data_IF_380950767333
#
_entry.id   IF_380950767333
#
_cell.length_a   1.000
_cell.length_b   1.000
_cell.length_c   1.000
_cell.angle_alpha   90.00
_cell.angle_beta   90.00
_cell.angle_gamma   90.00
#
_symmetry.space_group_name_H-M   'P 1'
#
loop_
_entity.id
_entity.type
_entity.pdbx_description
1 polymer ?
#
# COMPACT_ATOMS: atom_id res chain seq x y z
N UNK A 1 22.64 -11.93 21.66
CA UNK A 1 23.54 -13.11 21.58
C UNK A 1 24.77 -12.70 20.61
N UNK A 2 25.80 -13.37 20.73
CA UNK A 2 26.62 -13.14 19.42
C UNK A 2 26.28 -13.62 17.94
N UNK A 3 26.26 -13.24 17.08
CA UNK A 3 26.51 -14.11 15.39
C UNK A 3 27.17 -14.82 15.74
N UNK A 4 26.92 -15.86 14.97
CA UNK A 4 27.89 -16.84 14.35
C UNK A 4 28.84 -16.37 13.03
N UNK A 5 30.05 -16.78 12.63
CA UNK A 5 30.87 -16.09 12.39
C UNK A 5 29.99 -16.19 10.69
N UNK A 6 29.45 -17.42 10.06
CA UNK A 6 28.52 -17.66 9.12
C UNK A 6 27.43 -16.39 9.09
N UNK A 7 26.72 -16.28 9.85
CA UNK A 7 25.44 -15.38 10.14
C UNK A 7 25.91 -13.88 9.82
N UNK A 8 26.94 -13.55 10.55
CA UNK A 8 27.89 -12.49 10.47
C UNK A 8 28.52 -11.84 8.72
N UNK A 9 28.58 -12.62 8.30
CA UNK A 9 29.29 -13.13 6.78
C UNK A 9 27.86 -12.81 6.10
N UNK A 10 26.90 -13.72 6.08
CA UNK A 10 25.47 -13.18 5.40
C UNK A 10 25.04 -12.16 5.62
N UNK A 11 24.77 -11.67 7.19
CA UNK A 11 24.77 -10.05 7.06
C UNK A 11 25.53 -9.18 6.56
N UNK A 12 26.57 -9.10 6.48
CA UNK A 12 27.56 -7.91 5.87
C UNK A 12 27.13 -8.44 3.81
N UNK A 13 27.04 -9.20 3.18
CA UNK A 13 26.85 -9.35 2.29
C UNK A 13 25.43 -8.94 1.88
N UNK A 14 24.54 -9.28 2.72
CA UNK A 14 23.32 -8.55 2.47
C UNK A 14 22.98 -7.43 2.76
N UNK A 15 23.45 -7.02 3.81
CA UNK A 15 23.84 -5.48 3.89
C UNK A 15 24.83 -4.34 2.82
N UNK A 16 25.50 -5.07 2.29
CA UNK A 16 26.75 -4.48 0.77
C UNK A 16 25.43 -4.40 -0.22
N UNK A 17 25.33 -5.82 -0.23
CA UNK A 17 24.35 -5.58 -1.60
C UNK A 17 22.76 -4.38 -2.04
N UNK A 18 22.56 -4.64 -0.62
CA UNK A 18 21.13 -3.86 -0.11
C UNK A 18 21.66 -2.23 -0.76
N UNK A 19 23.08 -1.65 -0.87
CA UNK A 19 23.84 -0.49 -0.15
C UNK A 19 24.57 -0.42 -2.01
N UNK A 20 24.81 -0.90 -2.67
CA UNK A 20 25.42 -0.64 -3.51
C UNK A 20 25.06 -1.55 -4.63
N UNK A 21 24.13 -2.85 -4.41
CA UNK A 21 23.60 -3.54 -5.89
C UNK A 21 24.74 -4.46 -6.30
N UNK A 22 25.95 -4.68 -5.98
CA UNK A 22 27.20 -5.68 -6.55
C UNK A 22 27.16 -6.81 -5.92
N UNK A 23 27.33 -7.72 -6.67
CA UNK A 23 28.19 -9.09 -5.97
C UNK A 23 29.50 -8.97 -5.14
N UNK A 24 29.33 -9.58 -4.13
CA UNK A 24 30.27 -9.17 -2.87
C UNK A 24 31.43 -10.44 -2.96
N UNK A 25 32.59 -9.63 -3.23
CA UNK A 25 33.79 -10.91 -2.83
C UNK A 25 34.28 -10.88 -1.44
N UNK A 26 35.17 -12.19 -1.01
CA UNK A 26 36.26 -12.08 0.05
C UNK A 26 36.57 -11.18 0.38
N UNK A 27 37.29 -10.38 -0.86
CA UNK A 27 38.46 -9.33 -0.48
C UNK A 27 37.64 -8.07 -0.32
N UNK A 28 36.59 -7.43 -1.06
CA UNK A 28 35.11 -6.78 -0.16
C UNK A 28 34.87 -7.12 1.52
N UNK A 29 34.91 -8.14 1.48
CA UNK A 29 34.39 -8.02 2.95
C UNK A 29 35.97 -7.57 4.15
N UNK A 30 36.67 -8.00 3.32
CA UNK A 30 38.43 -7.88 4.22
C UNK A 30 38.11 -6.44 3.90
N UNK A 31 38.53 -5.94 2.69
CA UNK A 31 38.88 -4.55 3.22
C UNK A 31 37.81 -3.43 3.51
N UNK A 32 36.62 -3.76 3.55
CA UNK A 32 35.55 -2.55 3.88
C UNK A 32 35.24 -3.04 5.30
N UNK A 33 35.10 -4.14 5.31
CA UNK A 33 34.09 -4.15 6.22
C UNK A 33 35.32 -5.12 7.68
N UNK A 34 36.51 -4.58 8.07
CA UNK A 34 37.98 -5.17 8.15
C UNK A 34 37.65 -6.71 9.25
N UNK A 35 37.05 -7.78 8.29
CA UNK A 35 36.98 -8.90 8.97
C UNK A 35 38.66 -9.63 9.07
N UNK A 36 38.60 -9.91 10.34
CA UNK A 36 40.19 -10.33 10.70
C UNK A 36 39.75 -12.28 10.80
N UNK A 37 39.98 -12.26 9.58
CA UNK A 37 40.05 -14.02 8.96
C UNK A 37 40.02 -13.81 7.46
N UNK A 38 40.99 -15.02 7.33
CA UNK A 38 42.04 -15.21 5.82
C UNK A 38 40.60 -15.44 4.78
N UNK A 39 41.11 -14.65 3.20
CA UNK A 39 40.01 -14.89 2.39
C UNK A 39 39.41 -16.23 2.11
N UNK A 40 40.62 -16.90 2.07
CA UNK A 40 40.28 -18.95 2.13
C UNK A 40 38.87 -18.85 2.92
N UNK A 41 39.19 -18.66 4.16
CA UNK A 41 38.11 -18.88 5.73
C UNK A 41 36.54 -18.31 5.08
N UNK A 42 36.74 -16.84 4.59
CA UNK A 42 35.41 -16.03 3.78
C UNK A 42 35.20 -16.59 3.18
N UNK A 43 35.95 -17.32 1.66
CA UNK A 43 35.28 -18.58 0.41
C UNK A 43 34.40 -19.78 1.26
N UNK A 44 35.28 -20.13 1.77
CA UNK A 44 34.66 -21.32 2.84
C UNK A 44 33.08 -21.40 2.82
N UNK A 45 33.05 -19.95 4.07
CA UNK A 45 31.67 -20.03 4.70
C UNK A 45 30.55 -19.53 3.75
N UNK A 46 31.35 -18.26 2.51
CA UNK A 46 30.42 -17.82 1.19
C UNK A 46 30.26 -19.59 0.53
N UNK A 47 30.90 -19.98 0.33
CA UNK A 47 30.12 -21.43 0.05
C UNK A 47 29.39 -22.54 0.55
N UNK A 48 29.52 -22.45 1.90
CA UNK A 48 28.40 -23.32 2.49
C UNK A 48 27.06 -22.74 2.65
N UNK A 49 27.30 -21.05 2.59
CA UNK A 49 25.76 -20.36 2.41
C UNK A 49 25.26 -20.46 1.24
N UNK A 50 26.14 -20.61 0.07
CA UNK A 50 25.63 -21.02 -1.41
C UNK A 50 24.70 -22.40 -1.17
N UNK A 51 25.59 -23.32 -0.62
CA UNK A 51 24.84 -24.68 -0.70
C UNK A 51 24.04 -24.90 0.34
N UNK A 52 24.23 -24.38 1.07
CA UNK A 52 22.54 -24.44 2.13
C UNK A 52 21.56 -23.05 1.31
N UNK A 53 21.64 -22.71 0.15
CA UNK A 53 20.49 -21.74 -0.78
C UNK A 53 20.63 -20.24 -0.41
N UNK A 54 21.29 -19.59 0.61
CA UNK A 54 21.28 -18.22 1.19
C UNK A 54 22.19 -17.84 0.01
N UNK A 55 23.00 -17.75 -0.37
CA UNK A 55 23.51 -16.81 -1.33
C UNK A 55 23.44 -17.81 -3.06
N UNK A 56 24.19 -17.03 -3.87
CA UNK A 56 24.01 -17.37 -5.44
C UNK A 56 24.82 -16.71 -5.86
N UNK A 57 25.74 -17.46 -7.19
CA UNK A 57 26.29 -17.08 -8.05
C UNK A 57 26.02 -16.37 -9.27
N UNK A 58 26.50 -14.82 -9.50
CA UNK A 58 26.35 -13.81 -10.51
C UNK A 58 27.17 -14.99 -11.60
N UNK A 59 26.40 -15.06 -12.64
CA UNK A 59 26.98 -15.74 -14.07
C UNK A 59 28.57 -14.53 -14.45
N UNK A 60 28.44 -13.69 -13.89
CA UNK A 60 30.35 -13.15 -14.68
C UNK A 60 31.14 -12.44 -13.60
N UNK A 61 30.71 -12.95 -12.04
CA UNK A 61 32.00 -12.39 -11.04
C UNK A 61 32.05 -14.16 -10.14
N UNK A 62 33.40 -13.84 -9.53
CA UNK A 62 33.25 -14.65 -8.20
C UNK A 62 32.88 -14.13 -7.31
N UNK A 63 32.00 -13.35 -6.86
CA UNK A 63 31.24 -12.67 -6.13
C UNK A 63 29.93 -13.19 -5.87
N UNK A 64 29.39 -13.33 -5.00
CA UNK A 64 27.71 -13.79 -4.33
C UNK A 64 27.27 -12.33 -4.27
N UNK A 65 25.56 -12.82 -4.51
CA UNK A 65 24.57 -12.26 -4.00
C UNK A 65 23.71 -12.85 -3.35
N UNK A 66 22.91 -11.93 -2.59
CA UNK A 66 21.97 -12.92 -1.42
C UNK A 66 20.53 -13.53 -2.25
N UNK A 67 20.32 -15.06 -2.04
CA UNK A 67 19.30 -15.13 -2.64
C UNK A 67 17.58 -14.86 -2.05
N UNK A 68 16.56 -14.76 -2.44
CA UNK A 68 15.02 -15.02 -1.57
C UNK A 68 15.27 -15.59 -0.11
N UNK A 69 16.23 -16.58 -0.20
CA UNK A 69 16.41 -17.41 0.80
C UNK A 69 16.84 -16.89 1.94
N UNK A 70 18.01 -15.96 1.51
CA UNK A 70 19.14 -15.10 2.12
C UNK A 70 18.72 -14.19 2.65
N UNK A 71 17.77 -13.57 2.15
CA UNK A 71 17.14 -11.76 2.37
C UNK A 71 15.78 -12.59 3.33
N UNK A 72 15.05 -13.43 3.40
CA UNK A 72 14.14 -13.95 4.41
C UNK A 72 14.99 -13.81 5.63
N UNK A 73 15.87 -14.71 5.69
CA UNK A 73 17.28 -15.43 7.18
C UNK A 73 17.49 -14.18 7.86
N UNK A 74 17.89 -13.27 6.95
CA UNK A 74 18.29 -11.97 7.29
C UNK A 74 17.61 -10.85 7.61
N UNK A 75 16.32 -10.86 7.37
CA UNK A 75 15.13 -10.12 8.15
C UNK A 75 14.61 -11.19 8.97
N UNK A 76 14.67 -12.22 9.18
CA UNK A 76 14.25 -13.07 10.37
C UNK A 76 15.57 -13.03 11.73
N UNK A 77 16.37 -12.82 11.38
CA UNK A 77 17.77 -13.33 12.22
C UNK A 77 18.71 -12.38 12.44
N UNK A 78 19.34 -11.41 11.35
CA UNK A 78 20.19 -10.99 11.48
C UNK A 78 20.19 -9.08 11.20
N UNK A 79 19.02 -8.77 11.19
CA UNK A 79 19.12 -7.23 11.22
C UNK A 79 18.63 -6.61 12.14
N UNK A 80 19.96 -5.72 12.47
CA UNK A 80 19.30 -4.70 13.44
C UNK A 80 18.15 -4.03 13.60
N UNK A 81 17.75 -3.72 14.74
CA UNK A 81 16.21 -3.08 14.58
C UNK A 81 16.30 -1.51 14.51
N UNK A 82 17.32 -0.93 14.40
CA UNK A 82 18.03 0.13 13.94
C UNK A 82 17.17 0.89 12.71
N UNK A 83 16.06 1.64 13.25
CA UNK A 83 15.48 3.03 12.22
C UNK A 83 16.16 3.95 12.39
N UNK A 84 16.44 4.38 11.14
CA UNK A 84 16.73 5.81 11.26
C UNK A 84 16.34 6.75 11.77
N UNK A 85 17.08 7.51 12.86
CA UNK A 85 16.48 8.62 13.59
C UNK A 85 16.09 9.75 13.12
N UNK A 86 16.07 9.92 11.86
CA UNK A 86 15.74 10.88 11.14
C UNK A 86 14.19 10.83 10.26
N UNK A 87 14.15 9.46 10.26
CA UNK A 87 12.84 8.77 10.12
C UNK A 87 11.91 8.83 11.24
N UNK A 88 12.39 8.33 12.16
CA UNK A 88 11.66 8.21 13.58
C UNK A 88 11.42 9.03 14.09
N UNK A 89 12.09 10.80 14.00
CA UNK A 89 12.20 11.84 14.41
C UNK A 89 11.15 12.19 13.62
N UNK A 90 11.11 12.57 11.98
CA UNK A 90 9.63 13.11 11.24
C UNK A 90 8.76 12.12 11.64
N UNK A 91 8.52 10.87 11.77
CA UNK A 91 6.93 10.42 11.91
C UNK A 91 6.98 10.59 13.63
N UNK A 92 7.41 10.74 14.35
CA UNK A 92 7.10 11.53 15.80
C UNK A 92 6.24 12.37 15.89
N UNK A 93 7.25 13.70 15.43
CA UNK A 93 6.78 15.04 15.23
C UNK A 93 5.45 14.93 14.42
N UNK A 94 4.79 14.55 13.44
CA UNK A 94 4.09 14.66 12.86
C UNK A 94 2.91 13.99 13.84
N UNK A 95 3.22 12.38 14.02
CA UNK A 95 2.08 11.80 15.17
C UNK A 95 1.93 13.00 16.50
N UNK A 96 2.21 13.79 16.75
CA UNK A 96 2.17 14.78 18.02
C UNK A 96 1.51 16.04 17.52
N UNK A 97 1.17 15.98 16.45
CA UNK A 97 0.72 17.29 15.96
C UNK A 97 -0.68 17.13 15.66
N UNK A 98 -1.35 17.55 16.58
CA UNK A 98 -3.02 17.56 17.20
C UNK A 98 -3.50 18.31 16.66
N UNK A 99 -3.18 19.06 15.13
CA UNK A 99 -4.07 19.75 14.01
C UNK A 99 -4.58 18.53 13.37
N UNK A 100 -3.82 17.28 12.82
CA UNK A 100 -4.00 16.62 11.66
C UNK A 100 -5.03 15.89 11.59
N UNK A 101 -5.97 15.53 10.63
CA UNK A 101 -7.09 14.51 10.88
C UNK A 101 -5.77 12.81 10.48
N UNK A 102 -6.67 11.45 10.69
CA UNK A 102 -5.77 10.26 10.70
C UNK A 102 -5.32 10.12 9.27
N UNK A 103 -6.38 10.72 8.29
CA UNK A 103 -6.08 11.22 6.70
C UNK A 103 -5.05 11.60 6.53
N UNK A 104 -4.79 12.94 6.85
CA UNK A 104 -3.62 13.74 6.49
C UNK A 104 -2.42 13.17 7.02
N UNK A 105 -2.32 12.41 8.88
CA UNK A 105 -1.18 11.58 9.20
C UNK A 105 -0.79 10.31 8.26
N UNK A 106 -1.83 9.75 7.80
CA UNK A 106 -1.04 8.90 7.30
C UNK A 106 -0.65 9.10 5.85
N UNK A 107 -1.32 10.03 5.05
CA UNK A 107 -0.55 10.35 4.06
C UNK A 107 0.35 11.10 4.12
N UNK A 108 0.62 11.99 5.28
CA UNK A 108 2.26 12.51 5.29
C UNK A 108 3.18 11.47 5.86
N UNK A 109 3.24 10.42 6.85
CA UNK A 109 3.61 9.35 7.05
C UNK A 109 4.08 8.89 5.83
N UNK A 110 3.28 8.08 5.32
CA UNK A 110 3.74 7.46 3.40
C UNK A 110 4.25 8.02 2.80
N UNK A 111 4.25 9.28 2.34
CA UNK A 111 5.23 10.50 1.96
C UNK A 111 6.47 10.21 2.50
N UNK A 112 6.38 10.95 3.75
CA UNK A 112 8.21 10.54 4.37
C UNK A 112 8.29 9.11 4.37
N UNK A 113 8.01 7.72 4.61
CA UNK A 113 8.63 6.71 4.23
C UNK A 113 8.99 6.49 2.94
N UNK A 114 7.91 7.07 1.97
CA UNK A 114 8.27 6.44 0.26
C UNK A 114 9.62 7.57 0.02
N UNK A 115 9.48 8.70 0.53
CA UNK A 115 10.86 10.09 0.29
C UNK A 115 12.31 8.95 0.32
N UNK A 116 11.83 9.19 2.12
CA UNK A 116 13.56 8.46 2.30
C UNK A 116 14.01 7.30 2.49
N UNK A 117 12.89 6.20 1.73
CA UNK A 117 13.27 4.72 1.59
C UNK A 117 13.30 4.47 0.33
N UNK A 118 13.25 5.69 -0.51
CA UNK A 118 13.01 5.09 -2.18
C UNK A 118 12.31 4.22 -2.70
N UNK A 119 10.62 3.78 -1.78
CA UNK A 119 9.92 2.84 -1.56
C UNK A 119 8.96 3.23 -2.14
N UNK A 120 8.34 2.48 -2.88
CA UNK A 120 6.32 2.76 -3.27
C UNK A 120 5.94 2.23 -1.59
N UNK A 121 4.96 3.37 -1.38
CA UNK A 121 4.13 3.00 0.19
C UNK A 121 2.88 2.80 -0.35
N UNK A 122 1.99 1.81 -0.29
CA UNK A 122 0.91 1.68 -0.22
C UNK A 122 -0.10 1.52 0.84
N UNK A 123 -1.09 2.02 0.99
CA UNK A 123 -1.90 2.00 2.39
C UNK A 123 -3.49 1.52 1.61
N UNK A 124 -3.65 0.60 2.06
CA UNK A 124 -4.99 -0.21 2.00
C UNK A 124 -6.07 0.35 2.97
N UNK A 125 -7.36 0.82 2.68
CA UNK A 125 -8.25 0.91 3.47
C UNK A 125 -8.91 0.20 3.38
N UNK A 126 -10.27 -0.28 4.30
CA UNK A 126 -11.13 -1.20 4.97
C UNK A 126 -11.17 -2.09 3.67
N UNK A 127 -11.82 -2.55 3.97
CA UNK A 127 -12.48 -3.57 3.13
C UNK A 127 -13.89 -2.93 3.36
N UNK A 128 -14.67 -2.88 1.87
CA UNK A 128 -15.57 -2.22 1.35
C UNK A 128 -16.85 -3.74 1.80
N UNK A 129 -16.81 -4.72 2.18
CA UNK A 129 -17.61 -5.88 2.51
C UNK A 129 -17.78 -5.69 3.74
N UNK A 130 -16.51 -4.97 5.06
CA UNK A 130 -16.82 -5.37 6.70
C UNK A 130 -17.13 -4.19 6.43
N UNK A 131 -17.59 -2.59 5.41
CA UNK A 131 -18.13 -1.45 6.16
C UNK A 131 -19.59 -0.80 5.82
N UNK A 132 -20.55 -0.53 6.54
CA UNK A 132 -21.97 -0.02 6.23
C UNK A 132 -22.10 1.12 5.68
N UNK A 133 -23.39 1.65 5.00
CA UNK A 133 -23.21 2.78 4.66
C UNK A 133 -23.98 3.55 5.75
N UNK A 134 -24.20 4.64 6.66
CA UNK A 134 -24.92 5.04 7.72
C UNK A 134 -25.76 6.22 7.26
N UNK A 135 -24.67 7.16 6.07
CA UNK A 135 -25.30 8.15 5.73
C UNK A 135 -25.32 8.76 4.47
N UNK A 136 -26.09 9.19 4.04
CA UNK A 136 -25.85 10.11 2.48
C UNK A 136 -26.36 11.49 2.88
N UNK A 137 -25.63 12.34 2.56
CA UNK A 137 -25.76 13.83 2.67
C UNK A 137 -25.81 14.60 2.02
N UNK A 138 -26.54 15.61 1.02
CA UNK A 138 -26.14 17.01 -0.09
C UNK A 138 -26.42 18.56 0.99
N UNK A 139 -25.13 18.52 0.53
CA UNK A 139 -24.61 19.79 1.01
C UNK A 139 -24.64 21.09 -0.18
N UNK A 140 -25.67 22.02 0.19
CA UNK A 140 -25.71 22.92 -2.11
C UNK A 140 -24.58 24.05 -1.21
N UNK A 141 -23.80 23.69 -2.52
CA UNK A 141 -23.01 25.69 -2.26
C UNK A 141 -23.47 26.54 -3.06
N UNK A 142 -24.00 26.12 -4.17
CA UNK A 142 -24.84 27.18 -5.01
C UNK A 142 -26.30 27.02 -5.36
N UNK A 143 -26.73 27.72 -6.42
CA UNK A 143 -28.00 27.36 -7.29
C UNK A 143 -27.76 26.13 -8.11
N UNK A 144 -26.61 25.92 -8.89
CA UNK A 144 -26.30 24.77 -9.51
C UNK A 144 -24.85 23.96 -8.88
N UNK A 145 -24.67 23.49 -7.98
CA UNK A 145 -23.38 22.89 -7.80
C UNK A 145 -23.91 22.24 -5.87
N UNK A 146 -23.84 21.27 -6.01
CA UNK A 146 -23.68 20.95 -4.27
C UNK A 146 -22.82 19.13 -4.18
N UNK A 147 -22.37 19.23 -2.96
CA UNK A 147 -21.36 18.53 -2.44
C UNK A 147 -22.19 17.24 -2.17
N UNK A 148 -22.05 15.96 -2.22
CA UNK A 148 -22.57 15.10 -2.44
C UNK A 148 -21.84 14.15 -0.81
N UNK A 149 -22.05 13.77 0.54
CA UNK A 149 -21.37 12.99 1.47
C UNK A 149 -21.91 11.26 1.82
N UNK A 150 -20.97 11.03 1.47
CA UNK A 150 -21.16 9.47 2.11
C UNK A 150 -20.64 9.14 3.34
N UNK A 151 -21.10 8.71 4.50
CA UNK A 151 -20.37 8.02 5.79
C UNK A 151 -20.86 6.76 6.27
N UNK A 152 -19.79 5.98 6.48
CA UNK A 152 -19.59 4.38 6.87
C UNK A 152 -19.71 4.52 8.58
N UNK A 153 -20.20 3.37 9.21
CA UNK A 153 -19.99 2.63 10.15
C UNK A 153 -18.52 3.11 11.42
N UNK A 154 -17.73 2.72 10.04
CA UNK A 154 -16.26 2.77 10.45
C UNK A 154 -15.82 4.05 10.52
N UNK A 155 -16.40 5.31 9.86
CA UNK A 155 -16.15 6.60 9.96
C UNK A 155 -15.30 7.37 8.58
N UNK A 156 -15.57 6.39 8.09
CA UNK A 156 -14.92 6.57 6.33
C UNK A 156 -15.75 7.43 6.01
N UNK A 157 -15.23 9.02 5.28
CA UNK A 157 -16.04 10.17 4.76
C UNK A 157 -15.65 10.12 3.46
N UNK A 158 -16.49 9.71 2.22
CA UNK A 158 -16.10 9.78 1.06
C UNK A 158 -17.45 11.27 0.27
N UNK A 159 -16.84 12.28 -0.18
CA UNK A 159 -17.21 13.29 -0.85
C UNK A 159 -17.15 13.56 -2.13
N UNK A 160 -18.61 13.94 -2.94
CA UNK A 160 -17.91 14.59 -4.40
C UNK A 160 -18.96 15.43 -4.62
N UNK A 161 -17.88 16.83 -4.91
CA UNK A 161 -19.13 18.27 -5.78
C UNK A 161 -19.27 17.75 -7.03
N UNK A 162 -20.31 17.92 -7.23
CA UNK A 162 -21.00 17.86 -8.90
C UNK A 162 -21.38 19.43 -9.08
N UNK A 163 -21.37 19.79 -10.29
CA UNK A 163 -22.16 21.15 -11.42
C UNK A 163 -23.42 20.47 -11.77
N UNK A 164 -24.27 20.89 -11.59
CA UNK A 164 -25.69 20.28 -12.32
C UNK A 164 -26.05 21.31 -13.45
N UNK A 165 -27.06 21.07 -14.15
CA UNK A 165 -27.44 21.61 -15.77
C UNK A 165 -28.81 22.65 -14.74
N UNK A 166 -28.82 23.92 -15.25
CA UNK A 166 -29.68 24.64 -14.36
C UNK A 166 -31.07 24.02 -14.79
N UNK A 167 -31.64 22.69 -14.99
CA UNK A 167 -32.75 21.91 -14.99
C UNK A 167 -33.06 21.58 -13.95
N UNK A 168 -31.97 21.11 -13.31
CA UNK A 168 -31.94 20.35 -11.92
C UNK A 168 -31.85 21.06 -11.09
N UNK A 169 -33.50 21.09 -10.06
CA UNK A 169 -33.74 21.19 -8.98
C UNK A 169 -33.10 21.17 -7.67
N UNK A 170 -32.11 21.83 -6.58
CA UNK A 170 -32.00 21.55 -5.61
C UNK A 170 -33.28 20.48 -4.35
N UNK A 171 -34.18 20.34 -4.43
CA UNK A 171 -34.89 19.65 -3.90
C UNK A 171 -35.38 18.24 -4.86
N UNK A 172 -35.18 18.22 -5.99
CA UNK A 172 -34.75 16.68 -6.26
C UNK A 172 -33.99 15.85 -6.14
N UNK A 173 -32.73 16.67 -5.48
CA UNK A 173 -31.36 15.97 -4.86
C UNK A 173 -31.76 15.52 -3.88
N UNK A 174 -32.72 16.60 -2.89
CA UNK A 174 -32.53 16.45 -1.22
C UNK A 174 -33.74 15.21 -1.58
N UNK A 175 -34.73 15.26 -2.41
CA UNK A 175 -35.66 14.29 -2.44
C UNK A 175 -35.38 13.02 -2.40
N UNK A 176 -34.28 13.19 -3.42
CA UNK A 176 -33.05 11.87 -4.32
C UNK A 176 -32.42 11.39 -3.06
N UNK A 177 -31.55 12.05 -2.02
CA UNK A 177 -30.74 11.84 -0.73
C UNK A 177 -32.04 10.95 -0.01
N UNK A 178 -32.80 11.83 0.61
CA UNK A 178 -34.06 11.16 1.43
C UNK A 178 -34.58 9.16 1.12
N UNK A 179 -34.88 9.62 -0.65
CA UNK A 179 -35.14 8.14 -1.17
C UNK A 179 -33.70 6.95 -0.66
N UNK A 180 -32.36 7.63 -1.09
CA UNK A 180 -31.23 6.83 -0.69
C UNK A 180 -30.96 6.56 0.56
N UNK A 181 -30.89 7.65 1.46
CA UNK A 181 -30.81 6.91 2.96
C UNK A 181 -31.95 5.40 3.53
N UNK A 182 -33.31 6.00 2.66
CA UNK A 182 -34.36 4.75 3.21
C UNK A 182 -34.34 3.61 2.81
N UNK A 183 -33.03 3.12 1.92
CA UNK A 183 -32.96 2.18 1.05
C UNK A 183 -31.70 1.69 1.46
N UNK A 184 -30.92 2.67 1.27
CA UNK A 184 -28.96 2.12 1.45
C UNK A 184 -28.36 2.20 2.54
N UNK A 185 -28.67 2.43 3.39
CA UNK A 185 -28.53 2.96 4.82
C UNK A 185 -28.24 1.53 5.37
N UNK A 186 -27.31 1.00 6.01
CA UNK A 186 -27.04 -0.22 6.41
C UNK A 186 -26.80 -1.09 5.34
N UNK A 187 -26.66 -0.84 4.22
CA UNK A 187 -26.02 -1.96 3.05
C UNK A 187 -24.70 -1.32 3.66
N UNK A 188 -23.89 -3.12 3.13
CA UNK A 188 -22.33 -3.41 3.17
C UNK A 188 -22.29 -2.65 1.71
N UNK A 189 -20.76 -1.43 1.62
CA UNK A 189 -20.55 -0.40 0.63
C UNK A 189 -20.43 -1.35 -0.47
N UNK A 190 -20.03 -2.67 -0.42
CA UNK A 190 -19.39 -3.40 -2.02
C UNK A 190 -21.15 -4.04 -2.74
N UNK A 191 -22.07 -4.07 -1.62
CA UNK A 191 -23.89 -4.14 -2.44
C UNK A 191 -24.38 -2.95 -3.05
N UNK A 192 -23.48 -1.61 -2.31
CA UNK A 192 -24.19 -0.48 -3.11
C UNK A 192 -24.89 -0.28 -4.34
N UNK A 193 -23.75 -0.64 -5.50
CA UNK A 193 -23.80 -0.24 -6.97
C UNK A 193 -24.94 -1.16 -7.25
N UNK A 194 -25.32 -2.61 -6.92
CA UNK A 194 -25.93 -3.36 -7.46
C UNK A 194 -27.63 -2.94 -6.66
N UNK A 195 -27.90 -2.60 -5.35
CA UNK A 195 -28.92 -1.53 -4.68
C UNK A 195 -28.97 -0.82 -5.59
N UNK A 196 -28.15 -0.11 -5.87
CA UNK A 196 -28.12 1.33 -6.26
C UNK A 196 -29.02 1.50 -8.00
N UNK A 197 -28.82 0.23 -8.85
CA UNK A 197 -29.14 0.04 -9.93
C UNK A 197 -30.70 -0.41 -9.49
N UNK A 198 -30.76 -1.32 -8.76
CA UNK A 198 -31.95 -1.82 -8.61
C UNK A 198 -33.22 -0.48 -8.07
N UNK A 199 -32.56 0.48 -7.69
CA UNK A 199 -33.37 1.54 -7.89
C UNK A 199 -33.97 2.61 -8.58
N UNK A 200 -33.23 2.42 -9.95
CA UNK A 200 -33.33 3.42 -11.05
C UNK A 200 -34.39 3.49 -11.11
N UNK A 201 -35.19 2.55 -11.15
CA UNK A 201 -36.89 2.69 -11.75
C UNK A 201 -37.65 3.61 -10.43
N UNK A 202 -37.31 3.56 -9.41
CA UNK A 202 -37.49 4.47 -8.50
C UNK A 202 -37.25 5.68 -8.61
N UNK A 203 -36.28 6.06 -8.56
CA UNK A 203 -35.69 7.37 -8.66
C UNK A 203 -36.46 8.17 -9.87
N UNK A 204 -36.29 7.27 -11.24
CA UNK A 204 -37.56 7.82 -12.22
C UNK A 204 -39.00 8.27 -12.06
N UNK A 205 -39.30 7.33 -10.72
CA UNK A 205 -40.78 8.26 -10.51
C UNK A 205 -40.73 9.18 -9.56
N UNK A 206 -39.90 9.67 -8.59
CA UNK A 206 -39.58 10.54 -7.88
C UNK A 206 -39.00 11.98 -8.45
N UNK A 207 -38.20 12.05 -9.72
CA UNK A 207 -36.97 12.91 -10.08
C UNK A 207 -37.84 13.16 -11.38
N UNK A 208 -37.50 14.46 -11.48
CA UNK A 208 -37.96 15.26 -12.80
C UNK A 208 -36.84 14.84 -14.24
N UNK A 209 -35.38 15.45 -13.51
CA UNK A 209 -34.42 15.25 -14.08
C UNK A 209 -33.49 14.11 -13.33
N UNK A 210 -34.34 12.92 -13.73
CA UNK A 210 -33.70 11.83 -13.20
C UNK A 210 -32.22 10.94 -13.47
N UNK A 211 -32.31 10.91 -15.21
CA UNK A 211 -30.96 10.58 -15.22
C UNK A 211 -29.43 10.93 -15.48
N UNK A 212 -29.98 12.28 -15.29
CA UNK A 212 -28.75 13.11 -14.32
C UNK A 212 -28.48 12.88 -13.11
N UNK A 213 -28.98 12.73 -12.10
CA UNK A 213 -29.03 12.49 -10.94
C UNK A 213 -28.71 11.22 -10.45
N UNK A 214 -29.05 9.86 -11.42
CA UNK A 214 -29.06 8.74 -11.15
C UNK A 214 -27.55 8.52 -11.60
N UNK A 215 -26.93 9.19 -12.63
CA UNK A 215 -25.89 9.33 -13.13
C UNK A 215 -24.32 10.22 -12.15
N UNK A 216 -24.98 10.70 -11.26
CA UNK A 216 -24.49 11.52 -10.48
C UNK A 216 -24.23 10.59 -9.28
N UNK A 217 -25.20 9.94 -8.79
CA UNK A 217 -24.95 9.59 -7.72
C UNK A 217 -24.24 8.04 -7.75
N UNK A 218 -24.29 7.43 -9.20
CA UNK A 218 -23.94 6.49 -9.58
C UNK A 218 -22.26 6.26 -9.40
N UNK A 219 -21.95 7.73 -10.28
CA UNK A 219 -20.44 7.95 -10.33
C UNK A 219 -19.90 7.77 -9.11
N UNK A 220 -21.11 8.61 -7.59
CA UNK A 220 -20.04 8.40 -6.90
C UNK A 220 -20.06 7.29 -6.11
N UNK A 221 -20.76 6.41 -6.03
CA UNK A 221 -20.95 5.06 -5.04
C UNK A 221 -19.98 4.38 -5.81
N UNK A 222 -19.68 4.50 -7.68
CA UNK A 222 -18.55 3.47 -7.73
C UNK A 222 -17.54 4.24 -7.24
N UNK A 223 -17.30 5.28 -6.96
CA UNK A 223 -16.15 6.00 -6.84
C UNK A 223 -15.85 5.58 -4.84
N UNK A 224 -16.91 5.41 -4.10
CA UNK A 224 -16.93 5.15 -3.21
C UNK A 224 -16.40 3.50 -2.57
N UNK A 225 -17.09 2.42 -3.60
CA UNK A 225 -17.18 1.25 -3.76
C UNK A 225 -15.71 0.59 -4.16
N UNK A 226 -15.11 1.69 -4.83
CA UNK A 226 -13.70 1.11 -5.45
C UNK A 226 -13.00 0.54 -4.03
N UNK A 227 -11.80 -0.23 -4.17
CA UNK A 227 -10.64 -0.40 -3.34
C UNK A 227 -10.26 0.38 -3.26
N UNK A 228 -10.17 0.70 -2.03
CA UNK A 228 -9.42 1.90 -1.22
C UNK A 228 -8.16 1.88 -0.95
N UNK A 229 -7.18 2.00 -2.18
CA UNK A 229 -6.08 1.89 -2.54
C UNK A 229 -5.66 2.95 -2.58
N UNK A 230 -4.32 3.76 -1.47
CA UNK A 230 -3.86 4.79 -1.65
C UNK A 230 -2.49 4.12 -1.70
N UNK A 231 -1.23 4.69 -3.55
CA UNK A 231 -0.18 5.15 -3.78
C UNK A 231 0.31 6.24 -3.62
N UNK A 232 2.03 5.74 -2.94
CA UNK A 232 2.63 7.11 -2.24
C UNK A 232 4.25 6.47 -3.57
N UNK A 233 4.96 7.33 -3.62
CA UNK A 233 6.60 6.85 -3.94
C UNK A 233 6.29 6.44 -5.26
N UNK A 234 5.24 6.58 -6.26
CA UNK A 234 5.53 6.04 -7.42
C UNK A 234 6.73 6.78 -8.21
N UNK A 235 6.97 7.57 -7.87
CA UNK A 235 8.58 8.84 -8.64
C UNK A 235 9.40 8.32 -8.06
N UNK A 236 10.33 7.87 -6.89
CA UNK A 236 10.62 7.38 -5.86
C UNK A 236 11.39 6.06 -6.97
N UNK A 237 10.20 5.37 -7.00
CA UNK A 237 10.62 3.37 -7.39
C UNK A 237 10.47 3.79 -9.49
N UNK A 238 10.19 4.75 -9.77
CA UNK A 238 10.14 4.73 -11.18
C UNK A 238 11.67 5.05 -11.32
N UNK A 239 12.88 5.61 -10.43
CA UNK A 239 13.49 6.63 -10.59
C UNK A 239 15.05 5.02 -10.28
N UNK A 240 14.55 4.31 -10.09
CA UNK A 240 15.26 2.96 -9.55
C UNK A 240 15.76 2.82 -11.26
N UNK A 241 16.84 2.73 -10.66
CA UNK A 241 17.74 1.88 -12.15
C UNK A 241 17.41 0.60 -12.76
N UNK A 242 16.91 -0.03 -12.15
CA UNK A 242 16.72 -1.53 -11.98
C UNK A 242 15.70 -2.34 -12.20
N UNK A 243 14.82 -0.80 -12.23
CA UNK A 243 13.35 -1.06 -12.70
C UNK A 243 13.02 -0.29 -14.17
N UNK A 244 13.80 0.92 -14.31
CA UNK A 244 13.81 1.85 -15.48
C UNK A 244 14.83 1.01 -17.05
N UNK A 245 15.72 0.29 -16.60
CA UNK A 245 16.02 -1.08 -17.42
C UNK A 245 15.33 -1.56 -18.25
N UNK A 246 14.36 -2.36 -17.79
CA UNK A 246 13.78 -3.15 -18.27
C UNK A 246 12.25 -3.28 -17.99
N UNK A 247 11.46 -2.99 -19.37
CA UNK A 247 10.59 -2.34 -20.42
C UNK A 247 9.25 -3.05 -19.74
N UNK A 248 9.37 -4.39 -19.24
CA UNK A 248 8.58 -5.56 -19.41
C UNK A 248 8.30 -4.85 -17.93
N UNK A 249 9.13 -4.98 -16.54
CA UNK A 249 9.37 -5.31 -15.54
C UNK A 249 8.34 -4.14 -15.07
N UNK A 250 8.82 -2.74 -15.93
CA UNK A 250 8.32 -1.21 -15.63
C UNK A 250 6.51 -1.43 -16.59
N UNK A 251 6.24 -2.26 -17.42
CA UNK A 251 5.06 -2.57 -17.31
C UNK A 251 3.54 -2.81 -16.93
N UNK A 252 4.44 -4.17 -16.31
CA UNK A 252 3.74 -4.91 -15.00
C UNK A 252 3.57 -3.97 -13.92
N UNK A 253 4.37 -3.08 -13.48
CA UNK A 253 4.25 -2.45 -12.09
C UNK A 253 3.28 -1.35 -12.54
N UNK A 254 3.11 -0.61 -13.84
CA UNK A 254 2.44 0.31 -14.53
C UNK A 254 1.04 -0.21 -14.07
N UNK A 255 0.49 -1.64 -14.42
CA UNK A 255 -0.59 -2.40 -14.56
C UNK A 255 -1.18 -2.68 -13.54
N UNK A 256 -0.59 -2.80 -12.15
CA UNK A 256 -0.69 -3.25 -11.12
C UNK A 256 -0.74 -1.78 -10.43
N UNK A 257 -0.27 -0.75 -10.97
CA UNK A 257 -0.79 0.79 -10.22
C UNK A 257 -1.86 1.09 -10.43
N UNK A 258 -2.11 0.71 -11.84
CA UNK A 258 -3.98 0.87 -12.39
C UNK A 258 -4.86 0.00 -12.21
N UNK A 259 -4.90 -1.16 -11.51
CA UNK A 259 -5.30 -1.74 -10.64
C UNK A 259 -5.23 -2.18 -9.14
N UNK A 260 -6.58 -1.25 -8.73
CA UNK A 260 -6.82 -1.41 -7.23
C UNK A 260 -7.02 -2.57 -6.54
N UNK A 261 -7.85 -3.51 -7.11
CA UNK A 261 -8.25 -5.05 -6.96
C UNK A 261 -6.95 -5.99 -6.64
N UNK A 262 -5.97 -6.03 -7.96
CA UNK A 262 -4.81 -6.64 -7.87
C UNK A 262 -4.01 -6.15 -6.86
N UNK A 263 -4.07 -4.73 -6.63
CA UNK A 263 -3.29 -4.63 -5.42
C UNK A 263 -3.61 -5.01 -4.15
N UNK A 264 -4.71 -4.81 -3.77
CA UNK A 264 -5.24 -5.48 -2.78
C UNK A 264 -5.14 -6.79 -2.38
N UNK A 265 -5.93 -7.83 -3.87
CA UNK A 265 -5.08 -9.02 -3.72
C UNK A 265 -4.03 -9.64 -3.05
N UNK A 266 -2.92 -8.51 -3.46
CA UNK A 266 -1.05 -9.18 -3.45
C UNK A 266 -1.16 -8.94 -2.07
N UNK A 267 -1.33 -7.30 -1.38
CA UNK A 267 -1.04 -7.07 -0.22
C UNK A 267 -1.57 -7.31 1.04
N UNK A 268 -2.94 -8.15 0.81
CA UNK A 268 -3.89 -8.18 1.91
C UNK A 268 -2.92 -9.56 2.61
N UNK A 269 -2.78 -9.77 3.78
CA UNK A 269 -1.75 -11.06 4.10
C UNK A 269 -3.04 -11.36 5.45
N UNK A 270 -3.23 -12.48 5.27
CA UNK A 270 -3.70 -13.32 6.23
C UNK A 270 -2.67 -13.78 8.08
N UNK A 271 -1.74 -13.58 7.90
CA UNK A 271 -1.18 -13.19 8.56
C UNK A 271 -1.53 -12.76 9.76
N UNK A 272 -1.43 -13.35 11.42
CA UNK A 272 -1.53 -12.75 12.70
C UNK A 272 -0.77 -11.49 13.03
N UNK A 273 0.59 -11.80 12.37
CA UNK A 273 1.73 -10.68 12.60
C UNK A 273 1.55 -9.56 12.33
N UNK A 274 1.87 -8.34 13.17
CA UNK A 274 1.88 -6.95 12.98
C UNK A 274 2.23 -6.51 11.83
N UNK A 275 3.73 -6.87 11.42
CA UNK A 275 4.42 -6.46 10.37
C UNK A 275 5.18 -8.54 9.60
N UNK A 276 4.74 -8.35 8.64
CA UNK A 276 4.98 -9.48 7.26
C UNK A 276 5.84 -8.76 6.34
N UNK A 277 7.05 -9.78 6.06
CA UNK A 277 7.59 -9.25 4.84
C UNK A 277 7.62 -10.97 3.93
N UNK A 278 6.89 -10.37 2.92
CA UNK A 278 6.75 -11.60 1.76
C UNK A 278 7.93 -10.87 0.66
N UNK A 279 8.86 -12.17 0.05
CA UNK A 279 9.53 -11.52 -0.64
C UNK A 279 8.93 -12.56 -1.82
N UNK A 280 8.97 -12.12 -3.27
CA UNK A 280 7.94 -12.73 -3.95
C UNK A 280 8.70 -13.73 -4.87
N UNK A 281 8.41 -15.20 -4.92
CA UNK A 281 9.29 -16.05 -5.53
C UNK A 281 9.52 -15.84 -6.99
N UNK A 282 10.95 -16.13 -7.54
CA UNK A 282 11.32 -15.30 -9.11
C UNK A 282 10.37 -16.12 -10.04
N UNK A 283 9.52 -17.12 -9.78
CA UNK A 283 8.39 -17.63 -10.48
C UNK A 283 7.19 -17.16 -10.93
N UNK A 284 7.13 -15.99 -10.01
CA UNK A 284 5.79 -15.46 -9.74
C UNK A 284 5.65 -13.95 -10.89
N UNK A 285 4.58 -13.79 -11.12
CA UNK A 285 4.47 -12.75 -12.37
C UNK A 285 4.81 -11.07 -11.30
N UNK A 286 5.09 -11.12 -10.40
CA UNK A 286 6.27 -9.90 -9.54
C UNK A 286 7.49 -10.44 -8.93
N UNK A 287 7.78 -11.62 -9.30
CA UNK A 287 8.76 -12.33 -8.48
C UNK A 287 9.99 -11.32 -8.24
N UNK A 288 10.28 -10.43 -8.94
CA UNK A 288 11.47 -9.27 -8.63
C UNK A 288 10.79 -8.25 -7.46
N UNK A 289 9.95 -8.41 -6.80
CA UNK A 289 9.61 -7.62 -6.13
C UNK A 289 9.32 -8.18 -4.27
N UNK A 290 9.71 -7.29 -3.48
CA UNK A 290 9.54 -7.57 -2.00
C UNK A 290 8.61 -6.39 -1.41
N UNK A 291 7.80 -7.48 -1.12
CA UNK A 291 6.42 -6.48 0.12
C UNK A 291 6.65 -6.77 1.15
N UNK A 292 6.59 -5.36 1.87
CA UNK A 292 6.46 -5.16 3.55
C UNK A 292 4.79 -4.83 3.80
N UNK A 293 4.31 -5.63 4.66
CA UNK A 293 3.39 -5.16 5.11
C UNK A 293 3.10 -4.79 6.54
N UNK A 294 2.02 -4.01 7.20
CA UNK A 294 1.89 -3.68 8.53
C UNK A 294 0.35 -3.50 8.86
N UNK A 295 0.06 -3.69 10.01
CA UNK A 295 -1.60 -3.28 10.21
C UNK A 295 -1.21 -2.50 10.97
N UNK A 296 -2.15 -1.49 10.62
CA UNK A 296 -2.10 0.05 11.86
C UNK A 296 -3.82 -0.03 12.15
N UNK A 297 -3.74 -0.28 13.76
CA UNK A 297 -4.60 0.22 14.56
C UNK A 297 -4.80 1.44 14.49
N UNK A 298 -6.26 1.97 14.42
CA UNK A 298 -6.39 3.60 14.68
C UNK A 298 -6.87 3.33 15.71
N UNK A 299 -6.65 5.14 16.39
CA UNK A 299 -7.37 4.82 18.06
C UNK A 299 -8.77 5.24 17.53
N UNK A 300 -9.74 4.60 18.46
CA UNK A 300 -10.69 4.56 18.52
C UNK A 300 -11.66 3.55 18.16
N UNK A 301 -11.17 2.57 16.73
CA UNK A 301 -11.38 0.85 16.74
C UNK A 301 -11.43 0.00 17.42
N UNK A 302 -12.59 -0.13 18.83
CA UNK A 302 -12.32 -1.34 19.28
C UNK A 302 -12.36 -2.36 18.20
N UNK A 303 -11.59 -3.30 18.76
CA UNK A 303 -11.73 -5.04 17.86
C UNK A 303 -13.54 -4.94 18.28
N UNK A 304 -14.16 -5.14 16.87
CA UNK A 304 -15.68 -5.59 17.12
C UNK A 304 -15.01 -6.85 16.22
N UNK A 305 -15.03 -7.75 17.12
CA UNK A 305 -14.99 -9.35 16.65
C UNK A 305 -15.87 -9.42 15.49
#
# INVERSE_FOLDING_TARGET
MSLSRRDYILKLIVEHFIKDATPVGSQTLIEEYGLDVSSATIRSEMNALEKEGFLEKTHTSSGRVPSSKGYRYYIDHLRDETVDSKIKNQITTLLNEKTLTADQVITQSCQILSHMTNLATVVLGPNAEDEHLISVQVIPISTNTATVVFVTDRGYVENKTFIFDDDVELNDIESCVKLLNSRLVGTPVSGLIEKMEAMKPLIQDYVTSNDVIYQVFMEAFLKFARDRVSLFGKNELLNQPDLTSDADKLKRLIKLFNSPSEMRQMLTDDSDKDLNVNIVDEDDEYGDMSIITSKIKMPGQDEGT
#
